data_IF_087461210010
#
_entry.id   IF_087461210010
#
_cell.length_a   1.000
_cell.length_b   1.000
_cell.length_c   1.000
_cell.angle_alpha   90.00
_cell.angle_beta   90.00
_cell.angle_gamma   90.00
#
_symmetry.space_group_name_H-M   'P 1'
#
loop_
_entity.id
_entity.type
_entity.pdbx_description
1 polymer ?
#
# COMPACT_ATOMS: atom_id res chain seq x y z
N UNK A 1 15.75 2.44 13.48
CA UNK A 1 15.69 3.15 12.17
C UNK A 1 14.93 2.10 11.72
N UNK A 2 14.68 4.01 10.78
CA UNK A 2 13.59 3.13 10.06
C UNK A 2 14.04 3.29 8.47
N UNK A 3 13.45 1.81 7.73
CA UNK A 3 14.00 1.70 6.82
C UNK A 3 12.49 1.66 5.50
N UNK A 4 12.84 1.88 4.33
CA UNK A 4 11.90 2.09 3.58
C UNK A 4 12.42 1.84 2.10
N UNK A 5 12.31 0.55 0.78
CA UNK A 5 12.57 0.20 0.01
C UNK A 5 11.80 0.92 -0.93
N UNK A 6 12.16 1.43 -1.87
CA UNK A 6 11.74 1.81 -2.89
C UNK A 6 12.36 1.98 -4.65
N UNK A 7 11.78 1.11 -5.37
CA UNK A 7 12.46 0.25 -6.08
C UNK A 7 12.54 1.46 -7.67
N UNK A 8 13.36 0.73 -8.68
CA UNK A 8 13.38 1.68 -9.80
C UNK A 8 11.65 2.36 -10.29
N UNK A 9 11.63 3.66 -10.90
CA UNK A 9 10.54 4.15 -11.74
C UNK A 9 9.11 4.38 -10.49
N UNK A 10 9.51 4.21 -9.09
CA UNK A 10 8.24 4.04 -8.54
C UNK A 10 7.71 5.64 -8.35
N UNK A 11 6.69 6.40 -8.67
CA UNK A 11 5.87 7.37 -8.28
C UNK A 11 5.04 7.49 -6.90
N UNK A 12 5.39 8.30 -6.05
CA UNK A 12 4.68 8.65 -5.07
C UNK A 12 4.07 9.93 -4.88
N UNK A 13 2.68 10.23 -5.05
CA UNK A 13 1.73 11.32 -5.09
C UNK A 13 2.20 12.66 -3.67
N UNK A 14 1.99 13.36 -3.81
CA UNK A 14 1.45 14.49 -2.35
C UNK A 14 0.76 14.16 -1.35
N UNK A 15 1.45 14.25 -0.24
CA UNK A 15 0.96 14.18 1.26
C UNK A 15 0.84 12.74 1.71
N UNK A 16 1.23 11.98 0.87
CA UNK A 16 1.14 10.17 1.11
C UNK A 16 2.59 10.26 2.66
N UNK A 17 1.74 9.76 3.41
CA UNK A 17 2.86 8.89 4.78
C UNK A 17 3.31 7.52 4.17
N UNK A 18 4.84 6.98 4.30
CA UNK A 18 5.29 5.89 4.23
C UNK A 18 5.23 5.72 5.35
N UNK A 19 4.98 4.30 6.53
CA UNK A 19 5.47 4.22 7.88
C UNK A 19 7.00 3.36 7.63
N UNK A 20 7.81 2.91 8.37
CA UNK A 20 8.57 2.12 8.49
C UNK A 20 8.86 0.95 7.95
N UNK A 21 9.85 0.40 7.13
CA UNK A 21 10.08 -1.44 7.07
C UNK A 21 9.04 -1.22 5.90
N UNK A 22 8.84 -0.30 4.72
CA UNK A 22 8.09 -0.89 3.56
C UNK A 22 8.45 -1.27 2.21
N UNK A 23 7.81 -1.88 1.96
CA UNK A 23 8.86 -1.98 -0.07
C UNK A 23 7.87 -1.56 -0.77
N UNK A 24 8.59 -0.94 -1.75
CA UNK A 24 7.71 -0.71 -2.77
C UNK A 24 8.40 -1.61 -4.57
N UNK A 25 7.66 -2.35 -5.01
CA UNK A 25 8.61 -2.70 -6.00
C UNK A 25 8.25 -1.70 -7.04
N UNK A 26 9.48 -2.32 -8.14
CA UNK A 26 9.30 -1.36 -9.38
C UNK A 26 8.30 -1.29 -10.20
N UNK A 27 8.01 0.50 -10.72
CA UNK A 27 7.11 0.48 -11.67
C UNK A 27 5.77 0.95 -11.10
N UNK A 28 5.43 1.07 -9.72
CA UNK A 28 4.28 1.11 -8.96
C UNK A 28 4.19 2.86 -8.82
N UNK A 29 3.04 2.92 -8.85
CA UNK A 29 2.49 4.14 -8.80
C UNK A 29 1.61 4.39 -7.70
N UNK A 30 2.17 5.18 -6.71
CA UNK A 30 1.26 5.32 -5.64
C UNK A 30 0.33 6.90 -5.21
N UNK A 31 -0.68 7.21 -5.46
CA UNK A 31 -1.65 8.43 -5.89
C UNK A 31 -1.15 9.49 -4.08
N UNK A 32 -1.95 10.35 -4.06
CA UNK A 32 -1.96 11.37 -3.58
C UNK A 32 -2.82 11.12 -2.40
N UNK A 33 -2.11 11.54 -1.18
CA UNK A 33 -2.77 11.19 0.53
C UNK A 33 -2.71 9.97 0.85
N UNK A 34 -2.24 8.88 0.49
CA UNK A 34 -2.08 7.08 0.60
C UNK A 34 -1.54 7.32 2.16
N UNK A 35 -1.73 6.25 2.95
CA UNK A 35 -1.23 5.95 3.88
C UNK A 35 -0.73 4.65 4.08
N UNK A 36 0.32 4.29 4.34
CA UNK A 36 0.87 2.84 4.08
C UNK A 36 1.45 2.33 5.23
N UNK A 37 0.95 1.60 6.17
CA UNK A 37 1.31 1.05 7.48
C UNK A 37 2.50 0.52 7.49
N UNK A 38 3.39 -0.01 8.82
CA UNK A 38 4.55 -0.17 8.89
C UNK A 38 4.72 -1.64 7.89
N UNK A 39 5.90 -2.00 7.80
CA UNK A 39 6.32 -3.46 7.21
C UNK A 39 5.08 -4.08 6.32
N UNK A 40 4.70 -3.41 4.77
CA UNK A 40 3.59 -3.54 4.17
C UNK A 40 4.64 -3.76 3.25
N UNK A 41 4.00 -4.51 1.94
CA UNK A 41 4.93 -4.61 0.45
C UNK A 41 3.93 -4.22 -0.24
N UNK A 42 4.49 -4.12 -1.27
CA UNK A 42 3.54 -3.21 -2.33
C UNK A 42 4.28 -3.94 -4.00
N UNK A 43 3.65 -4.70 -4.84
CA UNK A 43 3.72 -5.68 -5.70
C UNK A 43 4.44 -4.84 -7.00
N UNK A 44 5.26 -4.90 -7.55
CA UNK A 44 5.87 -4.17 -9.21
C UNK A 44 4.33 -3.77 -9.99
N UNK A 45 4.66 -2.58 -10.34
CA UNK A 45 3.63 -2.14 -11.50
C UNK A 45 2.38 -2.27 -11.34
N UNK A 46 1.98 -1.59 -10.15
CA UNK A 46 0.35 -1.42 -9.99
C UNK A 46 0.39 0.01 -9.58
N UNK A 47 -1.04 0.32 -9.99
CA UNK A 47 -1.54 1.34 -8.93
C UNK A 47 -2.30 1.73 -8.09
N UNK A 48 -2.01 2.43 -7.30
CA UNK A 48 -2.46 2.82 -5.62
C UNK A 48 -3.20 3.82 -6.12
N UNK A 49 -4.60 4.02 -5.81
CA UNK A 49 -5.29 5.10 -6.41
C UNK A 49 -4.88 6.64 -5.47
N UNK A 50 -6.02 7.43 -5.08
CA UNK A 50 -5.76 8.63 -4.35
C UNK A 50 -6.41 8.47 -2.57
N UNK A 51 -6.04 8.59 -1.38
CA UNK A 51 -6.44 8.52 -0.45
C UNK A 51 -6.88 7.05 -0.30
N UNK A 52 -5.74 6.10 -0.37
CA UNK A 52 -5.88 4.92 0.00
C UNK A 52 -5.49 4.71 1.27
N UNK A 53 -5.49 4.08 2.25
CA UNK A 53 -4.84 3.59 3.58
C UNK A 53 -4.97 1.79 3.37
N UNK A 54 -3.45 1.71 3.63
CA UNK A 54 -2.73 0.21 3.38
C UNK A 54 -2.37 0.07 5.29
N UNK A 55 -3.10 -0.99 5.26
CA UNK A 55 -2.54 -1.09 6.95
C UNK A 55 -1.32 -1.89 7.15
N UNK A 56 -0.90 -1.95 8.11
CA UNK A 56 0.18 -2.48 8.55
C UNK A 56 0.81 -4.13 8.40
N UNK A 57 1.68 -4.21 8.28
CA UNK A 57 1.53 -5.83 7.28
C UNK A 57 1.39 -6.14 6.30
N UNK A 58 0.39 -5.37 5.20
CA UNK A 58 -0.30 -5.93 4.49
C UNK A 58 0.88 -6.41 2.95
N UNK A 59 0.13 -7.12 2.27
CA UNK A 59 0.59 -7.82 1.05
C UNK A 59 -0.30 -7.26 -0.28
N UNK A 60 0.11 -6.18 -0.74
CA UNK A 60 -0.64 -5.58 -2.11
C UNK A 60 -0.22 -5.66 -3.48
N UNK A 61 -1.00 -6.91 -4.09
CA UNK A 61 -0.64 -7.66 -5.38
C UNK A 61 -1.78 -7.23 -6.53
N UNK A 62 -2.57 -6.41 -6.44
CA UNK A 62 -3.22 -5.92 -7.47
C UNK A 62 -3.55 -4.39 -6.95
N UNK A 63 -4.01 -3.63 -8.20
CA UNK A 63 -4.36 -2.34 -7.98
C UNK A 63 -5.40 -1.88 -6.96
N UNK A 64 -5.23 -0.59 -6.68
CA UNK A 64 -6.57 -0.13 -5.36
C UNK A 64 -6.98 1.21 -5.86
N UNK A 65 -7.95 1.13 -6.23
CA UNK A 65 -8.68 2.47 -6.10
C UNK A 65 -9.40 2.98 -5.32
N UNK A 66 -9.38 4.85 -6.08
CA UNK A 66 -9.16 5.74 -5.30
C UNK A 66 -9.91 5.07 -3.87
N UNK A 67 -9.80 6.00 -2.54
CA UNK A 67 -10.89 5.66 -1.51
C UNK A 67 -10.65 4.76 -0.99
N UNK A 68 -9.58 3.74 -0.82
CA UNK A 68 -10.21 2.38 -0.52
C UNK A 68 -9.45 2.09 0.81
N UNK A 69 -9.69 1.43 1.39
CA UNK A 69 -9.10 0.75 3.05
C UNK A 69 -8.61 -0.74 2.54
N UNK A 70 -7.49 -0.73 2.97
CA UNK A 70 -7.13 -2.35 2.50
C UNK A 70 -5.90 -3.05 3.44
N UNK A 71 -6.24 -4.40 3.72
CA UNK A 71 -5.33 -5.09 4.97
C UNK A 71 -5.19 -6.25 4.75
N UNK A 72 -4.13 -7.21 5.49
CA UNK A 72 -4.15 -8.00 5.06
C UNK A 72 -3.52 -8.66 4.01
N UNK A 73 -2.57 -10.13 3.32
CA UNK A 73 -2.27 -10.53 2.62
C UNK A 73 -3.12 -11.73 1.62
N UNK A 74 -3.42 -11.93 0.85
CA UNK A 74 -3.06 -10.59 0.05
C UNK A 74 -3.69 -9.54 0.57
N UNK A 75 -3.72 -8.08 0.08
CA UNK A 75 -4.40 -7.60 0.97
C UNK A 75 -6.09 -6.86 0.24
N UNK A 76 -6.51 -6.88 1.40
CA UNK A 76 -8.10 -7.04 1.21
C UNK A 76 -8.87 -5.90 1.58
N UNK A 77 -10.02 -5.52 1.01
CA UNK A 77 -10.87 -4.48 1.29
C UNK A 77 -11.18 -4.64 2.93
N UNK A 78 -11.51 -3.92 3.35
CA UNK A 78 -11.29 -3.88 5.05
C UNK A 78 -12.55 -4.96 5.72
N UNK A 79 -13.37 -4.27 4.85
CA UNK A 79 -14.38 -5.29 5.36
C UNK A 79 -14.57 -6.45 5.25
N UNK A 80 -13.93 -6.96 4.11
CA UNK A 80 -13.95 -8.55 3.38
C UNK A 80 -12.43 -9.26 4.23
N UNK A 81 -11.53 -8.10 4.63
CA UNK A 81 -10.86 -8.72 5.79
C UNK A 81 -11.41 -9.33 6.99
N UNK A 82 -12.05 -8.24 7.46
CA UNK A 82 -12.77 -8.21 8.72
C UNK A 82 -13.63 -9.39 9.03
N UNK A 83 -14.47 -9.83 7.42
CA UNK A 83 -15.37 -11.05 7.38
C UNK A 83 -14.91 -12.13 7.14
N UNK A 84 -13.67 -12.22 6.99
CA UNK A 84 -12.69 -13.74 6.34
C UNK A 84 -11.84 -14.06 7.63
N UNK A 85 -11.48 -13.53 8.73
CA UNK A 85 -10.83 -13.64 9.58
C UNK A 85 -11.82 -13.52 11.16
N UNK A 86 -12.80 -14.12 11.56
CA UNK A 86 -13.87 -14.20 12.35
C UNK A 86 -12.88 -15.36 13.03
#
# INVERSE_FOLDING_TARGET
MVKIHIAHNVKIGKNSIIAGQVGIAGSSVIGNNVKIGGQSGISGHLKIGNNVEIGGGSGVIKDIPDDTKVMGYPAKNIREFLRTNK
#
